data_IF_506916187315
#
_entry.id   IF_506916187315
#
_cell.length_a   1.000
_cell.length_b   1.000
_cell.length_c   1.000
_cell.angle_alpha   90.00
_cell.angle_beta   90.00
_cell.angle_gamma   90.00
#
_symmetry.space_group_name_H-M   'P 1'
#
loop_
_entity.id
_entity.type
_entity.pdbx_description
1 polymer ?
#
# COMPACT_ATOMS: atom_id res chain seq x y z
N UNK A 1 -19.55 1.16 4.42
CA UNK A 1 -19.15 0.40 4.88
C UNK A 1 -19.33 -0.83 3.73
N UNK A 2 -18.82 -1.12 3.15
CA UNK A 2 -19.56 -2.44 2.13
C UNK A 2 -18.45 -3.50 2.69
N UNK A 3 -18.77 -4.25 3.36
CA UNK A 3 -18.33 -5.73 3.84
C UNK A 3 -18.64 -6.67 2.53
N UNK A 4 -17.45 -6.14 1.39
CA UNK A 4 -17.40 -7.63 0.55
C UNK A 4 -17.40 -8.83 1.45
N UNK A 5 -17.65 -9.95 1.33
CA UNK A 5 -16.69 -11.06 1.86
C UNK A 5 -15.67 -11.80 1.96
N UNK A 6 -14.98 -11.99 3.07
CA UNK A 6 -13.61 -11.82 4.18
C UNK A 6 -12.59 -11.87 2.75
N UNK A 7 -12.40 -12.65 1.77
CA UNK A 7 -11.36 -12.96 0.85
C UNK A 7 -10.93 -11.63 0.04
N UNK A 8 -11.60 -10.85 -0.12
CA UNK A 8 -11.53 -9.54 -1.25
C UNK A 8 -11.70 -8.02 -0.32
N UNK A 9 -10.63 -7.71 -1.25
CA UNK A 9 -10.61 -6.14 -1.11
C UNK A 9 -10.55 -5.03 -2.08
N UNK A 10 -11.76 -4.47 -2.40
CA UNK A 10 -11.41 -3.41 -3.34
C UNK A 10 -10.12 -2.09 -2.58
N UNK A 11 -9.84 -1.69 -3.92
CA UNK A 11 -8.52 -0.91 -4.08
C UNK A 11 -8.63 -0.14 -5.27
N UNK A 12 -8.83 1.55 -4.68
CA UNK A 12 -8.88 2.59 -5.86
C UNK A 12 -8.00 3.70 -5.77
N UNK A 13 -7.43 3.95 -6.95
CA UNK A 13 -6.38 4.93 -7.41
C UNK A 13 -7.65 6.27 -7.88
N UNK A 14 -7.27 7.19 -6.62
CA UNK A 14 -7.77 8.23 -6.95
C UNK A 14 -7.19 9.71 -7.70
N UNK A 15 -7.88 10.42 -8.49
CA UNK A 15 -6.62 11.55 -9.19
C UNK A 15 -7.37 12.61 -8.88
N UNK A 16 -6.82 13.96 -8.39
CA UNK A 16 -7.98 15.12 -8.25
C UNK A 16 -7.06 16.05 -9.01
N UNK A 17 -7.62 16.81 -9.07
CA UNK A 17 -7.59 18.12 -9.53
C UNK A 17 -6.31 19.67 -8.92
N UNK A 18 -6.24 19.17 -7.84
CA UNK A 18 -5.35 19.78 -6.93
C UNK A 18 -4.85 18.86 -5.68
N UNK A 19 -3.28 19.52 -5.62
CA UNK A 19 -3.03 19.03 -4.06
C UNK A 19 -4.10 18.29 -3.18
N UNK A 20 -3.68 16.96 -2.72
CA UNK A 20 -4.99 16.69 -1.89
C UNK A 20 -4.49 16.00 -0.63
N UNK A 21 -5.07 16.67 0.19
CA UNK A 21 -4.90 16.42 2.00
C UNK A 21 -5.86 17.03 2.92
N UNK A 22 -6.98 16.93 2.36
CA UNK A 22 -8.24 17.72 2.83
C UNK A 22 -9.80 17.54 2.55
N UNK A 23 -9.78 16.75 1.19
CA UNK A 23 -10.76 16.62 0.45
C UNK A 23 -11.41 15.47 0.50
N UNK A 24 -12.75 15.05 0.76
CA UNK A 24 -13.17 13.80 0.68
C UNK A 24 -13.15 12.69 -0.34
N UNK A 25 -12.81 11.58 -0.75
CA UNK A 25 -12.41 10.87 -1.54
C UNK A 25 -13.54 10.78 -2.75
N UNK A 26 -14.75 10.93 -2.44
CA UNK A 26 -15.77 11.17 -3.33
C UNK A 26 -15.65 12.40 -4.57
N UNK A 27 -14.66 13.32 -4.03
CA UNK A 27 -14.59 14.23 -4.98
C UNK A 27 -12.95 13.61 -6.05
N UNK A 28 -12.73 12.61 -5.73
CA UNK A 28 -11.86 12.45 -6.44
C UNK A 28 -12.28 11.19 -8.09
N UNK A 29 -11.27 11.66 -8.68
CA UNK A 29 -11.96 10.92 -10.15
C UNK A 29 -11.24 9.53 -9.74
N UNK A 30 -12.06 8.23 -10.14
CA UNK A 30 -11.12 6.79 -10.50
C UNK A 30 -10.54 6.97 -11.12
N UNK A 31 -9.04 6.51 -11.13
CA UNK A 31 -8.17 6.32 -12.67
C UNK A 31 -8.04 4.76 -12.69
N UNK A 32 -8.47 3.63 -11.42
CA UNK A 32 -8.00 2.46 -11.33
C UNK A 32 -9.01 1.92 -10.24
N UNK A 33 -9.67 0.86 -10.65
CA UNK A 33 -10.17 -0.08 -8.89
C UNK A 33 -10.31 -1.53 -9.36
N UNK A 34 -9.82 -1.95 -8.34
CA UNK A 34 -10.27 -3.50 -8.83
C UNK A 34 -10.44 -4.47 -7.69
N UNK A 35 -10.13 -5.15 -7.48
CA UNK A 35 -10.46 -6.58 -6.22
C UNK A 35 -9.77 -7.47 -6.42
N UNK A 36 -8.64 -7.66 -5.01
CA UNK A 36 -7.83 -8.28 -4.78
C UNK A 36 -7.87 -9.35 -4.06
N UNK A 37 -7.74 -10.09 -3.36
CA UNK A 37 -7.06 -10.70 -1.80
C UNK A 37 -6.43 -10.13 -1.37
N UNK A 38 -6.30 -9.87 0.15
CA UNK A 38 -6.22 -8.90 0.83
C UNK A 38 -4.51 -9.20 0.98
N UNK A 39 -3.60 -10.66 0.96
CA UNK A 39 -2.44 -11.17 0.92
C UNK A 39 -1.77 -10.71 -0.23
N UNK A 40 -2.73 -10.83 -1.71
CA UNK A 40 -1.59 -10.47 -3.24
C UNK A 40 -1.34 -9.06 -2.63
N UNK A 41 -2.50 -8.51 -2.26
CA UNK A 41 -2.13 -6.84 -2.07
C UNK A 41 -0.85 -6.35 -1.49
N UNK A 42 -0.95 -6.94 -0.04
CA UNK A 42 0.38 -6.46 0.74
C UNK A 42 1.72 -7.51 0.73
N UNK A 43 1.67 -8.63 -0.39
CA UNK A 43 2.96 -8.65 -1.63
C UNK A 43 3.44 -7.94 -2.22
N UNK A 44 2.39 -7.34 -3.23
CA UNK A 44 2.76 -6.13 -3.99
C UNK A 44 2.79 -5.07 -3.30
N UNK A 45 2.27 -4.10 -2.28
CA UNK A 45 2.94 -3.67 -1.18
C UNK A 45 4.26 -3.61 -1.04
N UNK A 46 4.59 -4.79 -0.19
CA UNK A 46 6.01 -4.96 -0.22
C UNK A 46 7.19 -4.79 -0.85
N UNK A 47 6.77 -5.46 -1.94
CA UNK A 47 7.59 -5.72 -2.87
C UNK A 47 7.65 -4.23 -3.67
N UNK A 48 6.86 -3.42 -3.54
CA UNK A 48 7.41 -2.52 -4.10
C UNK A 48 7.79 -1.45 -3.53
N UNK A 49 7.69 -1.33 -1.97
CA UNK A 49 8.51 -0.76 -1.00
C UNK A 49 9.59 -1.47 -1.27
N UNK A 50 10.03 -2.86 -1.44
CA UNK A 50 11.66 -3.35 -1.17
C UNK A 50 12.00 -2.79 -2.42
N UNK A 51 11.65 -2.66 -3.26
CA UNK A 51 11.80 -2.31 -4.82
C UNK A 51 12.54 -0.98 -4.42
N UNK A 52 11.74 0.34 -4.34
CA UNK A 52 12.24 1.70 -3.86
C UNK A 52 13.07 1.66 -2.87
N UNK A 53 13.05 0.89 -1.84
CA UNK A 53 14.61 0.93 -0.53
C UNK A 53 15.83 0.33 -1.75
N UNK A 54 15.59 -0.58 -2.15
CA UNK A 54 17.29 -1.26 -3.26
C UNK A 54 17.49 -0.47 -4.25
N UNK A 55 16.42 1.07 -4.90
CA UNK A 55 16.63 1.63 -5.83
C UNK A 55 17.12 2.85 -5.31
N UNK A 56 17.25 2.96 -4.07
CA UNK A 56 17.48 4.53 -3.70
C UNK A 56 18.23 4.58 -2.47
N UNK A 57 18.21 3.35 -1.70
CA UNK A 57 18.50 3.34 -0.64
C UNK A 57 18.09 4.21 0.90
N UNK A 58 18.21 4.43 1.87
CA UNK A 58 18.32 5.10 3.02
C UNK A 58 17.97 6.25 2.78
N UNK A 59 19.37 6.97 2.92
CA UNK A 59 19.70 7.91 2.78
C UNK A 59 19.50 8.58 1.08
N UNK A 60 19.13 8.52 0.06
CA UNK A 60 18.90 8.89 -1.23
C UNK A 60 17.08 9.09 -0.81
N UNK A 61 16.15 8.30 -0.26
CA UNK A 61 14.99 8.26 -0.46
C UNK A 61 14.49 9.22 -0.03
N UNK A 62 15.75 9.35 1.82
CA UNK A 62 15.10 10.49 2.63
C UNK A 62 15.53 12.00 1.83
N UNK A 63 16.58 12.03 1.09
CA UNK A 63 16.74 13.28 -0.02
C UNK A 63 15.87 13.55 -0.75
N UNK A 64 14.93 12.45 -0.99
CA UNK A 64 14.24 12.73 -2.32
C UNK A 64 12.33 12.93 -1.82
N UNK A 65 12.39 12.29 -1.00
CA UNK A 65 10.91 12.08 -0.73
C UNK A 65 10.80 13.18 1.00
N UNK A 66 11.81 13.64 1.74
CA UNK A 66 12.30 14.93 2.52
C UNK A 66 11.37 14.12 3.89
N UNK A 67 11.47 12.47 3.97
CA UNK A 67 11.01 11.68 5.45
C UNK A 67 11.86 10.58 5.21
N UNK A 68 11.74 9.63 6.38
CA UNK A 68 12.27 8.83 6.31
C UNK A 68 12.08 7.56 5.76
N UNK A 69 12.40 6.59 5.34
CA UNK A 69 11.87 5.52 4.70
C UNK A 69 11.18 4.98 6.22
N UNK A 70 9.76 4.07 5.53
CA UNK A 70 9.14 3.35 6.72
C UNK A 70 9.36 1.73 6.48
N UNK A 71 11.17 2.05 7.01
CA UNK A 71 11.25 0.51 7.71
C UNK A 71 10.30 -0.30 8.43
N UNK A 72 10.36 0.43 9.57
CA UNK A 72 8.87 -0.71 10.58
C UNK A 72 8.08 -0.77 10.51
N UNK A 73 7.23 -0.45 9.31
CA UNK A 73 6.12 -0.55 8.83
C UNK A 73 6.38 -1.54 7.87
N UNK A 74 7.62 -1.67 7.08
CA UNK A 74 7.57 -2.46 6.13
C UNK A 74 8.42 -3.86 6.51
N UNK A 75 8.91 -3.66 7.36
CA UNK A 75 8.84 -4.76 8.54
C UNK A 75 7.79 -5.51 8.81
N UNK A 76 7.26 -4.85 9.82
CA UNK A 76 5.53 -5.43 10.37
C UNK A 76 4.44 -5.89 9.06
N UNK A 77 4.46 -5.13 8.07
CA UNK A 77 4.00 -5.96 6.53
C UNK A 77 4.24 -7.34 6.12
N UNK A 78 5.79 -7.50 6.47
CA UNK A 78 6.57 -9.02 6.47
C UNK A 78 5.75 -9.81 7.06
N UNK A 79 5.52 -9.22 8.54
CA UNK A 79 5.52 -9.90 9.61
C UNK A 79 4.31 -10.80 9.76
N UNK A 80 3.09 -9.88 9.25
CA UNK A 80 1.75 -10.37 8.45
C UNK A 80 1.56 -10.93 7.29
N UNK A 81 1.93 -10.77 6.69
CA UNK A 81 2.06 -11.84 5.60
C UNK A 81 2.82 -13.20 5.88
N UNK A 82 3.38 -13.42 6.38
CA UNK A 82 4.06 -14.55 7.45
C UNK A 82 3.41 -15.12 7.94
N UNK A 83 2.88 -14.35 8.89
CA UNK A 83 1.62 -14.93 9.77
C UNK A 83 0.31 -15.53 9.17
N UNK A 84 -0.31 -14.77 7.96
CA UNK A 84 -1.72 -14.96 7.46
C UNK A 84 -1.19 -16.20 6.62
N UNK A 85 0.28 -16.70 6.26
CA UNK A 85 0.75 -17.59 5.34
C UNK A 85 0.39 -18.90 5.85
N UNK A 86 0.82 -18.93 7.59
CA UNK A 86 0.95 -19.88 8.40
C UNK A 86 -0.65 -20.50 8.35
N UNK A 87 -1.40 -19.37 8.68
CA UNK A 87 -2.85 -19.65 9.21
C UNK A 87 -3.73 -20.16 8.21
N UNK A 88 -3.31 -20.37 6.87
CA UNK A 88 -4.06 -20.56 5.86
C UNK A 88 -3.59 -22.19 5.67
N UNK A 89 -2.65 -22.87 6.37
CA UNK A 89 -1.82 -24.08 6.47
C UNK A 89 -2.69 -25.56 7.55
#
# INVERSE_FOLDING_TARGET
>A
MICSDADEIQVSILSFQYLWGNLPDADGKPMLSFLCAPLDFGRAVRDAAEAVLKKHGLADYNKKWGHDFPSQELDLLQSYIVAWERNKR
#
